data_IF_837897115971
#
_entry.id   IF_837897115971
#
_cell.length_a   1.000
_cell.length_b   1.000
_cell.length_c   1.000
_cell.angle_alpha   90.00
_cell.angle_beta   90.00
_cell.angle_gamma   90.00
#
_symmetry.space_group_name_H-M   'P 1'
#
loop_
_entity.id
_entity.type
_entity.pdbx_description
1 polymer ?
#
# COMPACT_ATOMS: atom_id res chain seq x y z
N UNK A 1 22.50 2.43 31.20
CA UNK A 1 22.59 3.41 30.02
C UNK A 1 22.01 2.70 28.68
N UNK A 2 20.44 2.56 28.20
CA UNK A 2 20.16 2.46 27.20
C UNK A 2 19.60 3.79 26.48
N UNK A 3 20.35 4.02 25.06
CA UNK A 3 19.70 4.96 24.43
C UNK A 3 18.26 4.36 23.72
N UNK A 4 17.38 4.86 23.52
CA UNK A 4 15.83 4.83 23.33
C UNK A 4 16.23 4.32 21.90
N UNK A 5 15.02 3.55 21.15
CA UNK A 5 14.88 3.31 19.70
C UNK A 5 13.89 4.69 19.30
N UNK A 6 14.10 5.22 17.90
CA UNK A 6 13.82 6.08 16.91
C UNK A 6 13.16 5.77 16.38
N UNK A 7 12.38 6.73 15.44
CA UNK A 7 10.72 6.43 14.30
C UNK A 7 10.55 5.83 13.89
N UNK A 8 11.19 5.17 12.66
CA UNK A 8 10.91 3.85 11.79
C UNK A 8 11.34 3.08 12.76
N UNK A 9 12.13 2.81 13.59
CA UNK A 9 13.19 2.07 14.05
C UNK A 9 11.96 0.74 14.62
N UNK A 10 10.62 0.92 15.09
CA UNK A 10 9.77 -0.55 15.32
C UNK A 10 8.42 -0.02 13.40
N UNK A 11 8.59 0.65 12.98
CA UNK A 11 7.73 1.06 11.83
C UNK A 11 7.83 -0.10 10.79
N UNK A 12 9.38 -0.88 11.23
CA UNK A 12 8.92 -2.42 10.48
C UNK A 12 9.59 -3.61 11.29
N UNK A 13 10.12 -3.37 12.90
CA UNK A 13 10.09 -4.32 13.62
C UNK A 13 8.84 -4.95 13.71
N UNK A 14 7.81 -4.50 13.86
CA UNK A 14 6.29 -4.40 13.44
C UNK A 14 5.74 -5.57 12.71
N UNK A 15 6.10 -5.44 10.92
CA UNK A 15 5.10 -5.37 9.93
C UNK A 15 5.56 -6.99 9.26
N UNK A 16 6.10 -7.71 10.06
CA UNK A 16 6.58 -9.32 9.85
C UNK A 16 7.27 -9.42 10.81
N UNK A 17 7.25 -10.80 11.69
CA UNK A 17 8.02 -11.70 12.48
C UNK A 17 7.65 -12.81 10.76
N UNK A 18 8.47 -13.31 10.17
CA UNK A 18 8.80 -14.05 9.80
C UNK A 18 9.69 -14.83 10.74
N UNK A 19 8.98 -15.97 11.09
CA UNK A 19 8.94 -18.07 11.83
C UNK A 19 8.09 -17.26 13.06
N UNK A 20 7.54 -18.95 13.52
CA UNK A 20 6.51 -18.99 14.77
C UNK A 20 7.05 -18.76 15.89
N UNK A 21 7.86 -17.92 16.08
CA UNK A 21 8.33 -17.37 17.34
C UNK A 21 8.77 -15.90 17.40
N UNK A 22 7.82 -14.87 17.41
CA UNK A 22 8.24 -13.47 17.43
C UNK A 22 7.18 -13.14 19.11
N UNK A 23 8.16 -12.55 20.20
CA UNK A 23 8.32 -12.24 21.56
C UNK A 23 6.97 -11.16 21.64
N UNK A 24 6.67 -10.40 20.55
CA UNK A 24 6.12 -9.03 21.30
C UNK A 24 5.07 -8.86 20.16
N UNK A 25 3.70 -8.74 21.08
CA UNK A 25 2.51 -8.49 20.85
C UNK A 25 1.88 -7.74 19.53
N UNK A 26 2.81 -6.32 19.51
CA UNK A 26 2.02 -5.81 18.83
C UNK A 26 2.44 -5.76 16.97
N UNK A 27 3.24 -6.70 16.51
CA UNK A 27 4.24 -6.63 15.59
C UNK A 27 2.73 -7.62 14.80
N UNK A 28 2.44 -8.12 15.39
CA UNK A 28 1.77 -9.30 14.88
C UNK A 28 0.33 -8.90 14.50
N UNK A 29 -0.20 -7.67 15.27
CA UNK A 29 -1.59 -7.06 15.06
C UNK A 29 -1.90 -6.38 13.14
N UNK A 30 -0.63 -5.37 13.01
CA UNK A 30 -0.63 -4.59 12.02
C UNK A 30 -0.63 -5.36 10.58
N UNK A 31 0.06 -6.70 11.01
CA UNK A 31 0.03 -7.67 9.58
C UNK A 31 -1.76 -8.52 9.75
N UNK A 32 -2.28 -8.68 10.67
CA UNK A 32 -3.18 -9.23 11.04
C UNK A 32 -4.35 -7.94 10.17
N UNK A 33 -4.09 -6.82 10.63
CA UNK A 33 -4.82 -5.48 9.95
C UNK A 33 -5.16 -5.34 8.33
N UNK A 34 -3.92 -5.64 8.15
CA UNK A 34 -3.45 -5.37 6.24
C UNK A 34 -4.43 -6.62 5.66
N UNK A 35 -4.00 -7.92 6.13
CA UNK A 35 -4.79 -9.19 5.92
C UNK A 35 -6.11 -9.11 6.20
N UNK A 36 -6.71 -8.70 7.42
CA UNK A 36 -8.16 -8.74 7.97
C UNK A 36 -8.79 -7.37 6.76
N UNK A 37 -8.30 -6.38 6.67
CA UNK A 37 -8.41 -5.43 5.75
C UNK A 37 -8.53 -6.47 4.15
N UNK A 38 -7.82 -6.96 4.10
CA UNK A 38 -7.73 -7.81 2.70
C UNK A 38 -8.90 -8.71 2.35
N UNK A 39 -8.91 -9.44 3.90
CA UNK A 39 -10.07 -10.72 3.83
C UNK A 39 -11.40 -10.01 3.84
N UNK A 40 -11.99 -8.55 4.52
CA UNK A 40 -13.18 -7.92 4.38
C UNK A 40 -13.30 -7.16 3.35
N UNK A 41 -12.27 -6.90 2.18
CA UNK A 41 -12.36 -6.60 0.73
C UNK A 41 -13.29 -7.77 -0.04
N UNK A 42 -14.96 -7.26 0.14
CA UNK A 42 -15.61 -7.81 -1.37
C UNK A 42 -15.35 -8.07 -2.53
N UNK A 43 -15.22 -9.31 -2.68
CA UNK A 43 -15.21 -10.18 -3.90
C UNK A 43 -15.68 -9.41 -5.10
N UNK A 44 -16.55 -8.68 -4.79
CA UNK A 44 -17.45 -8.25 -6.09
C UNK A 44 -17.22 -8.07 -7.45
N UNK A 45 -17.59 -8.85 -8.53
CA UNK A 45 -17.28 -8.62 -9.82
C UNK A 45 -16.71 -6.99 -10.27
N UNK A 46 -15.97 -6.66 -10.94
CA UNK A 46 -15.77 -5.47 -11.39
C UNK A 46 -16.17 -4.77 -12.58
N UNK A 47 -16.84 -3.21 -12.46
CA UNK A 47 -17.00 -2.35 -13.79
C UNK A 47 -16.48 -1.53 -13.60
N UNK A 48 -16.22 -0.67 -15.16
CA UNK A 48 -14.91 0.74 -15.33
C UNK A 48 -15.39 1.63 -14.33
N UNK A 49 -14.44 2.09 -14.34
CA UNK A 49 -15.04 3.27 -13.81
C UNK A 49 -16.17 4.02 -14.08
N UNK A 50 -16.70 4.55 -13.10
CA UNK A 50 -18.12 5.29 -13.66
C UNK A 50 -17.34 6.67 -13.89
N UNK A 51 -18.13 7.02 -14.49
CA UNK A 51 -18.40 9.19 -14.73
C UNK A 51 -18.29 9.48 -13.22
N UNK A 52 -17.33 10.12 -13.03
CA UNK A 52 -17.41 10.40 -11.33
C UNK A 52 -15.98 11.39 -11.09
N UNK A 53 -16.09 12.00 -10.17
CA UNK A 53 -15.30 13.05 -9.75
C UNK A 53 -13.66 12.50 -9.63
N UNK A 54 -12.48 13.28 -10.50
CA UNK A 54 -11.51 12.71 -10.50
C UNK A 54 -10.25 13.27 -9.16
N UNK A 55 -9.45 12.60 -8.99
CA UNK A 55 -8.76 12.90 -7.78
C UNK A 55 -7.18 12.26 -8.54
N UNK A 56 -6.18 13.16 -7.82
CA UNK A 56 -4.85 13.44 -7.55
C UNK A 56 -4.19 12.41 -7.23
N UNK A 57 -3.42 11.34 -7.57
CA UNK A 57 -2.19 10.78 -6.37
C UNK A 57 -1.28 10.77 -6.29
N UNK A 58 -0.71 11.35 -5.89
CA UNK A 58 0.71 11.69 -5.12
C UNK A 58 1.57 11.30 -4.43
N UNK A 59 2.92 10.05 -5.24
CA UNK A 59 3.16 9.49 -4.14
C UNK A 59 4.74 10.18 -4.35
N UNK A 60 5.27 10.68 -2.93
CA UNK A 60 6.35 10.82 -2.77
C UNK A 60 7.40 10.01 -2.67
N UNK A 61 8.38 9.96 -2.72
CA UNK A 61 9.78 9.18 -2.01
C UNK A 61 9.85 9.77 -0.65
N UNK A 62 11.10 9.34 0.18
CA UNK A 62 11.20 9.45 1.73
C UNK A 62 11.47 11.02 1.69
N UNK A 63 12.53 11.51 0.88
CA UNK A 63 12.90 12.49 0.73
C UNK A 63 11.86 13.76 0.38
N UNK A 64 10.50 13.30 0.11
CA UNK A 64 9.14 14.46 -0.32
C UNK A 64 9.85 14.90 -1.82
N UNK A 65 10.23 14.51 -2.35
CA UNK A 65 10.66 14.44 -4.20
C UNK A 65 9.22 13.76 -4.69
N UNK A 66 8.60 13.88 -5.64
CA UNK A 66 7.64 12.90 -6.56
C UNK A 66 7.86 11.90 -6.86
N UNK A 67 7.71 10.64 -6.36
CA UNK A 67 7.89 9.28 -6.78
C UNK A 67 7.53 9.12 -8.18
N UNK A 68 5.39 9.32 -7.87
CA UNK A 68 5.03 9.00 -9.14
C UNK A 68 3.71 9.64 -9.02
N UNK A 69 2.80 9.93 -9.80
CA UNK A 69 1.85 10.98 -9.61
C UNK A 69 0.96 10.00 -11.26
N UNK A 70 -0.65 10.27 -10.53
CA UNK A 70 -1.49 9.68 -11.70
C UNK A 70 -3.00 10.27 -11.57
N UNK A 71 -4.16 10.18 -11.85
CA UNK A 71 -5.27 10.43 -12.12
C UNK A 71 -6.47 9.08 -11.73
N UNK A 72 -7.16 9.18 -10.51
CA UNK A 72 -8.16 7.90 -10.18
C UNK A 72 -9.72 8.23 -10.20
N UNK A 73 -10.63 7.40 -10.41
CA UNK A 73 -12.00 7.96 -10.23
C UNK A 73 -12.42 7.64 -9.01
N UNK A 74 -13.06 8.35 -8.35
CA UNK A 74 -13.85 8.54 -6.89
C UNK A 74 -14.55 7.23 -6.77
N UNK A 75 -14.56 6.66 -6.14
CA UNK A 75 -15.42 5.83 -5.84
C UNK A 75 -16.14 5.89 -4.52
N UNK A 76 -15.62 5.93 -3.43
CA UNK A 76 -16.45 6.33 -2.03
C UNK A 76 -15.44 6.41 -0.95
N UNK A 77 -15.76 7.40 -0.01
CA UNK A 77 -15.10 8.08 1.03
C UNK A 77 -15.76 8.21 2.48
N UNK A 78 -15.30 7.34 3.89
CA UNK A 78 -15.96 7.32 4.85
C UNK A 78 -14.81 8.24 5.67
N UNK A 79 -15.66 8.39 7.10
CA UNK A 79 -14.35 8.94 7.78
C UNK A 79 -12.90 9.00 7.78
N UNK A 80 -12.67 7.30 7.71
CA UNK A 80 -11.73 6.69 7.69
C UNK A 80 -11.17 6.35 6.53
N UNK A 81 -11.42 6.23 5.24
CA UNK A 81 -10.45 5.97 4.14
C UNK A 81 -11.30 6.24 2.81
N UNK A 82 -10.85 7.12 1.94
CA UNK A 82 -11.15 6.53 0.56
C UNK A 82 -10.76 6.02 -0.11
N UNK A 83 -11.46 5.32 -1.24
CA UNK A 83 -11.43 4.35 -1.82
C UNK A 83 -11.54 5.33 -3.66
N UNK A 84 -10.13 4.76 -4.57
CA UNK A 84 -10.28 5.20 -5.67
C UNK A 84 -10.32 4.08 -6.63
N UNK A 85 -10.23 4.33 -8.07
CA UNK A 85 -10.55 3.62 -9.11
C UNK A 85 -9.03 3.89 -10.03
N UNK A 86 -8.83 2.88 -10.71
CA UNK A 86 -7.08 3.52 -11.63
C UNK A 86 -7.49 2.46 -12.69
N UNK A 87 -6.72 2.47 -14.10
CA UNK A 87 -6.14 1.85 -14.91
C UNK A 87 -4.89 1.54 -14.84
N UNK A 88 -4.18 0.53 -14.88
CA UNK A 88 -2.61 0.54 -14.93
C UNK A 88 -2.32 0.69 -16.55
N UNK A 89 -1.02 1.98 -16.31
CA UNK A 89 -0.83 2.25 -17.56
C UNK A 89 0.25 1.80 -18.18
N UNK A 90 0.99 1.19 -17.09
CA UNK A 90 2.40 0.39 -17.57
C UNK A 90 2.32 -0.97 -16.93
N UNK A 91 3.24 -1.93 -17.52
CA UNK A 91 3.57 -3.45 -16.89
C UNK A 91 4.14 -3.08 -15.97
N UNK A 92 4.22 -3.83 -15.17
CA UNK A 92 5.46 -4.09 -13.85
C UNK A 92 5.40 -5.50 -13.58
N UNK A 93 6.96 -5.82 -13.69
CA UNK A 93 6.80 -7.13 -13.33
C UNK A 93 7.50 -7.56 -11.86
N UNK A 94 7.18 -8.53 -10.95
CA UNK A 94 7.43 -8.97 -9.66
C UNK A 94 7.78 -10.57 -10.20
N UNK A 95 9.06 -11.08 -9.01
CA UNK A 95 9.05 -12.60 -9.18
C UNK A 95 7.84 -13.63 -9.69
N UNK A 96 6.55 -13.41 -8.87
CA UNK A 96 5.76 -14.35 -9.23
C UNK A 96 3.95 -13.07 -9.51
N UNK A 97 4.32 -12.68 -9.68
CA UNK A 97 3.32 -11.36 -10.06
C UNK A 97 3.88 -10.07 -11.39
N UNK A 98 2.12 -9.83 -11.96
CA UNK A 98 2.60 -9.26 -13.27
C UNK A 98 1.04 -8.40 -13.58
N UNK A 99 1.70 -7.02 -13.15
CA UNK A 99 0.64 -6.07 -13.46
C UNK A 99 0.84 -5.61 -14.83
N UNK A 100 -0.11 -5.95 -15.55
CA UNK A 100 -0.43 -5.67 -17.13
C UNK A 100 -0.92 -4.26 -17.39
N UNK A 101 -0.74 -3.60 -18.39
CA UNK A 101 -1.36 -2.47 -19.10
C UNK A 101 -2.97 -2.71 -18.93
N UNK A 102 -3.27 -2.10 -18.66
CA UNK A 102 -5.07 -2.57 -18.61
C UNK A 102 -6.18 -2.97 -17.41
N UNK A 103 -4.73 -3.38 -16.48
CA UNK A 103 -5.40 -4.12 -15.12
C UNK A 103 -5.87 -3.13 -14.20
N UNK A 104 -6.87 -3.93 -14.09
CA UNK A 104 -7.96 -2.80 -13.15
C UNK A 104 -7.48 -2.68 -11.67
N UNK A 105 -7.54 -1.42 -10.85
CA UNK A 105 -6.66 -1.10 -9.69
C UNK A 105 -8.01 -0.24 -9.48
N UNK A 106 -7.94 -0.56 -8.23
CA UNK A 106 -8.80 -0.45 -6.36
C UNK A 106 -7.85 0.21 -5.65
N UNK A 107 -8.08 1.25 -4.95
CA UNK A 107 -7.07 1.76 -4.46
C UNK A 107 -7.50 2.09 -2.92
N UNK A 108 -6.84 1.59 -1.89
CA UNK A 108 -7.48 2.16 -0.57
C UNK A 108 -6.44 2.85 0.33
N UNK A 109 -6.64 4.24 0.65
CA UNK A 109 -5.69 5.29 1.28
C UNK A 109 -6.64 5.62 2.61
N UNK A 110 -6.35 4.63 3.60
CA UNK A 110 -6.98 4.94 4.96
C UNK A 110 -5.82 6.11 5.71
N UNK A 111 -6.90 7.02 6.14
CA UNK A 111 -6.36 8.30 6.38
C UNK A 111 -4.99 8.25 8.05
N UNK A 112 -5.65 7.17 8.63
CA UNK A 112 -4.74 6.63 10.00
C UNK A 112 -3.86 5.67 9.92
N UNK A 113 -3.48 5.12 8.97
CA UNK A 113 -2.52 3.76 8.55
C UNK A 113 -1.55 4.72 7.80
N UNK A 114 -0.28 3.48 8.21
CA UNK A 114 0.85 3.67 7.63
C UNK A 114 1.25 3.14 6.52
N UNK A 115 0.06 2.66 5.53
CA UNK A 115 0.03 2.23 4.14
C UNK A 115 -1.27 2.66 3.76
N UNK A 116 -0.93 2.27 2.26
CA UNK A 116 -1.89 2.18 1.20
C UNK A 116 -2.15 0.87 0.37
N UNK A 117 -3.44 0.75 0.00
CA UNK A 117 -3.40 -0.25 -0.84
C UNK A 117 -3.85 -0.99 -1.89
N UNK A 118 -3.16 -1.59 -3.05
CA UNK A 118 -3.78 -1.50 -4.28
C UNK A 118 -4.37 -2.91 -4.36
N UNK A 119 -5.51 -3.21 -4.59
CA UNK A 119 -6.10 -4.58 -5.34
C UNK A 119 -6.05 -4.79 -6.93
N UNK A 120 -5.08 -5.48 -7.44
CA UNK A 120 -5.81 -6.07 -8.49
C UNK A 120 -6.54 -6.63 -9.21
N UNK A 121 -6.99 -6.29 -10.35
CA UNK A 121 -7.90 -7.60 -11.09
C UNK A 121 -6.88 -7.49 -12.85
N UNK A 122 -7.52 -8.30 -13.33
CA UNK A 122 -6.88 -8.39 -15.16
C UNK A 122 -7.69 -7.87 -15.69
N UNK A 123 -7.94 -7.51 -16.91
CA UNK A 123 -9.22 -7.33 -17.41
C UNK A 123 -10.33 -7.54 -18.21
N UNK A 124 -10.40 -8.66 -17.04
CA UNK A 124 -12.08 -9.17 -16.95
C UNK A 124 -12.64 -9.56 -15.89
N UNK A 125 -12.05 -8.63 -14.89
CA UNK A 125 -12.64 -8.69 -13.50
C UNK A 125 -11.95 -9.58 -12.94
N UNK A 126 -10.57 -10.66 -13.21
CA UNK A 126 -10.44 -11.44 -12.42
C UNK A 126 -9.29 -11.06 -11.14
N UNK A 127 -9.42 -10.93 -10.19
CA UNK A 127 -8.58 -10.95 -9.06
C UNK A 127 -7.03 -11.78 -9.23
N UNK A 128 -6.19 -10.47 -8.91
CA UNK A 128 -4.62 -10.60 -8.95
C UNK A 128 -4.04 -11.10 -7.87
N UNK A 129 -4.59 -10.10 -7.46
CA UNK A 129 -3.71 -10.26 -6.06
C UNK A 129 -3.89 -8.55 -5.18
N UNK A 130 -3.31 -8.22 -4.39
CA UNK A 130 -2.56 -6.75 -3.58
C UNK A 130 -1.53 -6.40 -3.17
N UNK A 131 -1.15 -5.27 -3.44
CA UNK A 131 0.04 -4.03 -3.10
C UNK A 131 -0.15 -3.60 -2.02
N UNK A 132 0.70 -3.50 -1.39
CA UNK A 132 0.31 -2.82 0.00
C UNK A 132 1.88 -2.21 -0.17
N UNK A 133 1.65 -0.98 -0.09
CA UNK A 133 3.00 0.29 0.22
C UNK A 133 2.77 0.79 1.11
N UNK A 134 4.08 0.69 2.26
CA UNK A 134 3.89 0.98 3.42
C UNK A 134 4.94 2.70 3.43
N UNK A 135 3.61 3.38 3.72
CA UNK A 135 4.17 5.12 3.94
C UNK A 135 3.26 5.61 5.19
N UNK A 136 4.34 7.55 5.14
CA UNK A 136 3.04 8.05 5.63
C UNK A 136 1.28 7.75 5.77
N UNK A 137 0.80 8.48 6.43
CA UNK A 137 -0.86 8.36 6.51
C UNK A 137 -1.32 9.06 5.54
N UNK A 138 -2.13 8.38 4.07
CA UNK A 138 -2.63 9.27 3.03
C UNK A 138 -2.92 10.66 4.11
N UNK A 139 -2.91 11.64 2.92
CA UNK A 139 -3.67 13.13 3.08
C UNK A 139 -4.56 13.39 2.13
N UNK A 140 -5.23 13.80 2.50
CA UNK A 140 -6.32 14.22 1.33
C UNK A 140 -6.48 15.70 1.30
N UNK A 141 -6.68 16.58 0.34
CA UNK A 141 -6.47 17.75 0.51
C UNK A 141 -6.57 18.77 -1.04
N UNK A 142 -7.87 19.29 -1.32
CA UNK A 142 -8.27 19.66 -2.71
C UNK A 142 -8.44 18.48 -4.32
N UNK A 143 -8.86 17.37 -3.22
CA UNK A 143 -8.84 15.96 -4.41
C UNK A 143 -7.60 15.54 -4.62
N UNK A 144 -6.46 15.99 -4.40
CA UNK A 144 -5.54 15.60 -4.24
C UNK A 144 -5.19 14.42 -3.30
N UNK A 145 -4.59 13.21 -3.09
CA UNK A 145 -4.08 11.78 -2.04
C UNK A 145 -2.91 12.28 -2.10
N UNK A 146 -1.93 12.87 -1.09
CA UNK A 146 -1.03 12.62 -0.97
C UNK A 146 -0.05 11.53 0.34
N UNK A 147 0.66 10.65 -0.32
CA UNK A 147 1.17 9.92 0.68
C UNK A 147 2.85 9.72 0.44
N UNK A 148 3.81 9.82 1.99
CA UNK A 148 5.03 9.35 1.09
C UNK A 148 5.48 7.94 1.67
N UNK A 149 6.02 7.50 0.72
CA UNK A 149 6.69 6.18 0.60
C UNK A 149 8.25 5.85 1.75
N UNK A 150 7.95 4.64 2.19
CA UNK A 150 9.19 4.69 3.50
C UNK A 150 9.91 3.01 3.16
N UNK A 151 9.90 3.00 1.48
CA UNK A 151 10.32 1.99 1.07
C UNK A 151 9.86 0.48 0.47
N UNK A 152 9.78 0.08 2.37
CA UNK A 152 9.14 -1.32 2.28
C UNK A 152 7.54 -1.67 1.31
N UNK A 153 7.33 -2.33 1.16
CA UNK A 153 6.17 -3.02 0.08
C UNK A 153 5.67 -4.82 0.82
N UNK A 154 5.02 -4.76 0.42
CA UNK A 154 4.31 -6.17 0.47
C UNK A 154 3.46 -6.65 -0.67
N UNK A 155 3.52 -7.82 -1.07
CA UNK A 155 2.68 -7.95 -2.42
C UNK A 155 1.88 -9.33 -1.87
N UNK A 156 0.65 -9.56 -1.81
CA UNK A 156 -0.40 -10.44 -1.22
C UNK A 156 -0.95 -11.10 -2.64
N UNK A 157 -0.58 -12.46 -2.90
CA UNK A 157 -1.36 -13.08 -4.24
C UNK A 157 -2.52 -13.33 -4.08
N UNK A 158 -3.28 -13.57 -5.02
CA UNK A 158 -4.99 -14.12 -4.46
C UNK A 158 -4.79 -15.19 -4.06
N UNK A 159 -4.05 -16.09 -3.75
CA UNK A 159 -4.18 -17.37 -2.81
C UNK A 159 -4.33 -17.06 -0.86
N UNK A 160 -3.57 -16.13 -1.35
CA UNK A 160 -3.44 -15.23 0.29
C UNK A 160 -1.57 -15.62 0.34
N UNK A 161 -1.00 -15.79 -0.15
CA UNK A 161 0.71 -16.11 0.38
C UNK A 161 1.03 -14.42 -0.64
N UNK A 162 2.03 -14.66 0.22
CA UNK A 162 2.83 -12.97 0.18
C UNK A 162 4.14 -13.01 0.03
N UNK A 163 4.77 -12.08 -0.32
CA UNK A 163 5.78 -11.44 -0.55
C UNK A 163 6.36 -10.09 -0.03
N UNK A 164 7.43 -10.33 0.88
CA UNK A 164 8.23 -8.49 1.45
C UNK A 164 8.65 -7.89 -0.24
N UNK A 165 8.64 -7.13 -0.50
CA UNK A 165 9.73 -6.05 -1.30
C UNK A 165 10.37 -5.02 -0.89
N UNK A 166 11.44 -4.77 -1.36
CA UNK A 166 12.52 -3.95 -1.39
C UNK A 166 13.13 -3.69 0.57
N UNK A 167 13.49 -4.79 1.00
CA UNK A 167 14.25 -5.08 2.18
C UNK A 167 15.36 -4.66 1.88
N UNK A 168 16.56 -4.84 1.26
CA UNK A 168 17.93 -4.57 0.51
C UNK A 168 17.42 -3.18 0.30
N UNK A 169 16.70 -2.40 -0.26
CA UNK A 169 16.41 -1.15 -0.49
C UNK A 169 16.56 -0.05 1.00
N UNK A 170 15.75 -0.62 1.68
CA UNK A 170 15.50 -0.57 2.93
C UNK A 170 17.05 -0.36 3.98
N UNK A 171 17.41 -1.30 3.76
CA UNK A 171 18.55 -1.95 4.87
C UNK A 171 19.59 -0.56 4.12
N UNK A 172 19.61 -0.42 2.96
CA UNK A 172 20.59 0.68 2.41
C UNK A 172 20.60 1.92 2.87
N UNK A 173 19.09 2.39 2.58
CA UNK A 173 18.84 3.67 2.89
C UNK A 173 17.75 4.10 4.49
N UNK A 174 17.80 3.42 5.47
CA UNK A 174 17.21 3.15 6.36
C UNK A 174 17.37 4.75 7.44
N UNK A 175 19.23 5.20 7.59
CA UNK A 175 19.53 6.19 8.10
C UNK A 175 19.24 8.11 7.58
N UNK A 176 18.83 7.08 5.69
CA UNK A 176 18.33 8.56 5.47
C UNK A 176 17.35 8.79 5.26
N UNK A 177 15.89 7.82 5.52
CA UNK A 177 14.55 7.78 5.87
C UNK A 177 14.41 8.84 7.15
N UNK A 178 13.74 10.29 6.29
CA UNK A 178 13.61 11.26 7.69
C UNK A 178 12.29 10.49 8.74
N UNK A 179 12.69 10.54 10.23
CA UNK A 179 12.21 10.27 11.08
C UNK A 179 11.18 11.46 11.63
N UNK A 180 9.62 11.15 11.68
CA UNK A 180 8.80 12.29 12.32
C UNK A 180 9.27 12.41 13.89
#
# INVERSE_FOLDING_TARGET
MHSRPTLLETILEETFSLQPFCSTSRCLIRTIEVFCLIESMSKSPWKPAAKGPVFHVVLLRFDGEVRDSWQASFESKTNDAIVLRAVATKRLEFDDFTIERGDLVRQYFPFKDWFYIQEYSDSRGRLKGWYCNIGTPPSLKNSTVTTRDLILDIFVKADRSYTVLDEDELEEKRELIPVP
#
